data_IF_357293992631
#
_entry.id   IF_357293992631
#
_cell.length_a   1.000
_cell.length_b   1.000
_cell.length_c   1.000
_cell.angle_alpha   90.00
_cell.angle_beta   90.00
_cell.angle_gamma   90.00
#
_symmetry.space_group_name_H-M   'P 1'
#
loop_
_entity.id
_entity.type
_entity.pdbx_description
1 polymer ?
#
# COMPACT_ATOMS: atom_id res chain seq x y z
N UNK A 1 2.15 14.85 17.18
CA UNK A 1 3.35 14.50 16.32
C UNK A 1 4.18 13.43 17.24
N UNK A 2 4.47 13.69 18.07
CA UNK A 2 5.39 13.17 19.41
C UNK A 2 4.85 11.69 19.05
N UNK A 3 3.35 11.23 19.54
CA UNK A 3 3.35 10.03 19.70
C UNK A 3 3.36 9.53 18.32
N UNK A 4 3.44 9.78 16.89
CA UNK A 4 3.54 8.88 15.36
C UNK A 4 5.47 8.94 15.97
N UNK A 5 5.62 10.01 16.64
CA UNK A 5 7.36 9.90 16.44
C UNK A 5 7.73 9.06 17.34
N UNK A 6 7.17 8.72 18.30
CA UNK A 6 7.25 7.41 19.45
C UNK A 6 7.08 6.29 18.76
N UNK A 7 5.97 5.88 18.07
CA UNK A 7 5.48 5.14 17.68
C UNK A 7 6.18 4.31 16.59
N UNK A 8 6.90 5.19 15.77
CA UNK A 8 7.64 4.89 14.52
C UNK A 8 8.89 5.21 14.80
N UNK A 9 9.72 4.87 15.77
CA UNK A 9 11.07 5.23 16.14
C UNK A 9 11.38 6.11 15.53
N UNK A 10 11.22 7.80 14.87
CA UNK A 10 11.60 8.68 14.01
C UNK A 10 12.64 9.41 14.74
N UNK A 11 14.01 10.01 13.99
CA UNK A 11 14.17 11.03 13.82
C UNK A 11 13.67 12.28 13.50
N UNK A 12 14.02 13.48 13.96
CA UNK A 12 13.37 14.73 13.98
C UNK A 12 13.04 15.02 12.57
N UNK A 13 14.48 14.81 11.84
CA UNK A 13 14.41 14.50 10.25
C UNK A 13 13.15 14.02 9.58
N UNK A 14 13.32 12.66 9.75
CA UNK A 14 11.87 11.55 9.58
C UNK A 14 10.42 12.52 9.71
N UNK A 15 10.20 13.00 10.90
CA UNK A 15 9.17 13.57 11.50
C UNK A 15 8.76 14.71 10.43
N UNK A 16 9.74 15.56 10.38
CA UNK A 16 10.07 16.79 9.29
C UNK A 16 9.51 16.20 8.21
N UNK A 17 9.78 15.41 7.57
CA UNK A 17 9.84 14.88 6.22
C UNK A 17 8.32 14.91 6.09
N UNK A 18 8.24 13.26 6.71
CA UNK A 18 6.62 13.19 6.83
C UNK A 18 5.63 14.24 7.23
N UNK A 19 5.83 15.25 8.23
CA UNK A 19 5.09 16.20 7.84
C UNK A 19 4.52 17.42 6.75
N UNK A 20 5.99 17.74 6.05
CA UNK A 20 6.17 18.65 4.85
C UNK A 20 5.65 17.49 3.78
N UNK A 21 5.16 16.08 3.71
CA UNK A 21 5.02 15.64 3.07
C UNK A 21 3.24 15.45 2.95
N UNK A 22 2.93 15.32 3.93
CA UNK A 22 1.83 14.77 4.87
C UNK A 22 1.12 16.43 5.50
N UNK A 23 1.16 17.59 4.96
CA UNK A 23 0.34 18.65 6.19
C UNK A 23 -0.84 18.29 7.29
N UNK A 24 -1.45 17.54 6.26
CA UNK A 24 -3.08 16.86 7.39
C UNK A 24 -3.14 16.04 8.68
N UNK A 25 -1.47 15.57 8.89
CA UNK A 25 -1.13 14.35 10.04
C UNK A 25 -1.34 15.31 11.33
N UNK A 26 -1.60 16.51 11.55
CA UNK A 26 -1.50 17.18 12.69
C UNK A 26 -2.88 17.75 12.76
N UNK A 27 -4.23 17.52 11.90
CA UNK A 27 -5.41 17.56 12.47
C UNK A 27 -5.73 16.02 13.13
N UNK A 28 -5.44 14.75 12.73
CA UNK A 28 -5.55 13.94 12.82
C UNK A 28 -5.32 13.15 14.49
N UNK A 29 -6.20 12.25 14.98
CA UNK A 29 -6.14 11.81 16.51
C UNK A 29 -5.41 10.34 16.36
N UNK A 30 -4.12 10.54 17.20
CA UNK A 30 -3.39 9.00 16.78
C UNK A 30 -3.77 8.02 17.51
N UNK A 31 -4.80 7.94 18.90
CA UNK A 31 -5.23 6.75 19.27
C UNK A 31 -6.76 6.05 18.34
N UNK A 32 -7.07 6.97 18.05
CA UNK A 32 -8.49 6.57 17.56
C UNK A 32 -8.43 5.91 15.73
N UNK A 33 -7.24 7.20 15.30
CA UNK A 33 -7.05 7.00 13.94
C UNK A 33 -5.78 6.26 13.39
N UNK A 34 -4.88 6.94 13.54
CA UNK A 34 -3.14 6.81 13.11
C UNK A 34 -3.02 5.22 13.57
N UNK A 35 -3.44 5.01 14.74
CA UNK A 35 -2.49 3.83 15.75
C UNK A 35 -3.31 2.82 14.94
N UNK A 36 -4.69 2.80 15.37
CA UNK A 36 -5.13 1.19 14.84
C UNK A 36 -4.53 0.60 13.35
N UNK A 37 -4.45 2.03 12.00
CA UNK A 37 -4.38 1.74 10.99
C UNK A 37 -2.79 1.44 10.54
N UNK A 38 -1.76 1.93 11.64
CA UNK A 38 -0.48 1.25 11.46
C UNK A 38 -0.12 -0.53 12.03
N UNK A 39 -0.97 -0.57 13.51
CA UNK A 39 -1.42 -2.01 14.24
C UNK A 39 -1.67 -2.73 12.82
N UNK A 40 -3.05 -2.57 12.16
CA UNK A 40 -3.57 -3.45 11.89
C UNK A 40 -2.95 -3.99 10.45
N UNK A 41 -2.33 -3.03 9.96
CA UNK A 41 -1.13 -2.78 8.60
C UNK A 41 -0.11 -3.90 8.89
N UNK A 42 0.32 -3.54 9.80
CA UNK A 42 1.96 -4.21 10.66
C UNK A 42 1.56 -5.58 10.61
N UNK A 43 0.44 -6.16 11.54
CA UNK A 43 -0.45 -7.73 11.66
C UNK A 43 -0.59 -8.15 10.51
N UNK A 44 -1.34 -7.36 9.80
CA UNK A 44 -2.00 -8.21 8.34
C UNK A 44 -0.84 -9.07 7.32
N UNK A 45 0.39 -7.71 7.58
CA UNK A 45 0.99 -7.62 6.66
C UNK A 45 2.67 -8.44 7.09
N UNK A 46 2.19 -8.71 8.59
CA UNK A 46 3.43 -9.19 9.54
C UNK A 46 4.59 -8.43 9.21
N UNK A 47 4.46 -7.42 9.63
CA UNK A 47 5.90 -6.60 9.15
C UNK A 47 6.67 -6.09 10.30
N UNK A 48 8.04 -6.16 10.00
CA UNK A 48 8.59 -5.61 11.86
C UNK A 48 8.61 -4.02 11.72
N UNK A 49 8.65 -3.77 13.29
CA UNK A 49 8.82 -2.22 13.41
C UNK A 49 9.54 -0.96 12.27
N UNK A 50 10.65 -2.00 12.00
CA UNK A 50 11.57 -1.19 10.68
C UNK A 50 11.12 -1.59 9.09
N UNK A 51 10.15 -2.20 9.08
CA UNK A 51 9.50 -2.69 7.18
C UNK A 51 8.22 -1.56 7.66
N UNK A 52 7.49 -1.63 8.89
CA UNK A 52 6.62 -0.14 9.00
C UNK A 52 6.94 1.13 8.98
N UNK A 53 8.13 1.53 9.79
CA UNK A 53 8.68 2.58 9.63
C UNK A 53 8.95 2.84 7.92
N UNK A 54 9.96 2.36 7.72
CA UNK A 54 10.09 2.49 6.40
C UNK A 54 9.16 2.35 4.60
N UNK A 55 7.96 1.74 5.05
CA UNK A 55 6.99 1.65 4.43
C UNK A 55 5.99 3.37 4.93
N UNK A 56 5.75 3.31 5.92
CA UNK A 56 5.39 5.31 6.28
C UNK A 56 6.48 6.33 5.32
N UNK A 57 7.45 5.91 5.90
CA UNK A 57 8.32 6.89 5.03
C UNK A 57 8.18 7.21 4.08
N UNK A 58 8.31 6.07 2.91
CA UNK A 58 8.13 6.33 1.63
C UNK A 58 6.65 6.78 1.15
N UNK A 59 5.72 6.32 1.92
CA UNK A 59 4.30 6.83 1.93
C UNK A 59 3.73 7.44 2.78
N UNK A 60 4.12 8.25 3.21
CA UNK A 60 2.92 9.13 4.71
C UNK A 60 1.69 8.77 4.43
N UNK A 61 1.23 9.20 3.12
CA UNK A 61 -0.26 9.23 2.75
C UNK A 61 -1.02 7.64 3.57
N UNK A 62 -0.47 7.03 3.60
CA UNK A 62 -0.78 5.78 4.40
C UNK A 62 -1.53 5.79 5.47
N UNK A 63 -0.88 6.87 6.25
CA UNK A 63 -1.29 7.12 7.50
C UNK A 63 -2.98 7.74 7.42
N UNK A 64 -3.02 8.72 6.24
CA UNK A 64 -4.71 9.27 5.95
C UNK A 64 -5.49 7.94 6.06
N UNK A 65 -5.14 6.87 5.24
CA UNK A 65 -6.32 5.81 5.02
C UNK A 65 -6.94 5.16 6.43
N UNK A 66 -8.15 4.40 6.60
CA UNK A 66 -8.26 3.55 7.32
C UNK A 66 -8.22 2.11 6.63
N UNK A 67 -7.87 1.44 7.64
CA UNK A 67 -7.36 -0.34 7.37
C UNK A 67 -8.27 -1.13 7.06
N UNK A 68 -9.37 -0.31 7.51
CA UNK A 68 -10.70 -1.95 7.44
C UNK A 68 -11.34 -1.28 5.81
N UNK A 69 -11.62 -0.19 5.92
CA UNK A 69 -12.56 0.89 4.86
C UNK A 69 -11.85 0.94 3.67
N UNK A 70 -10.37 1.06 3.90
CA UNK A 70 -9.54 1.59 2.21
C UNK A 70 -8.19 0.30 2.23
N UNK A 71 -7.75 0.36 3.06
CA UNK A 71 -6.81 -0.79 2.89
C UNK A 71 -6.85 -2.59 2.76
N UNK A 72 -7.32 -2.71 3.66
CA UNK A 72 -8.30 -4.32 3.53
C UNK A 72 -8.45 -4.62 2.41
N UNK A 73 -9.59 -4.46 2.40
CA UNK A 73 -10.42 -4.37 0.63
C UNK A 73 -9.77 -4.80 -0.78
N UNK A 74 -8.86 -3.25 -0.46
CA UNK A 74 -7.48 -3.25 -1.70
C UNK A 74 -6.58 -4.97 -1.70
N UNK A 75 -6.27 -4.67 -0.66
CA UNK A 75 -5.02 -5.76 -0.07
C UNK A 75 -6.20 -7.62 -0.42
N UNK A 76 -6.83 -7.77 0.14
CA UNK A 76 -8.16 -9.29 0.10
C UNK A 76 -8.37 -8.98 -1.46
N UNK A 77 -8.45 -7.79 -2.07
CA UNK A 77 -9.23 -8.29 -3.75
C UNK A 77 -7.72 -8.41 -4.47
N UNK A 78 -7.05 -7.92 -4.31
CA UNK A 78 -5.60 -7.77 -5.07
C UNK A 78 -4.83 -9.55 -5.07
N UNK A 79 -4.84 -10.16 -3.63
CA UNK A 79 -4.19 -11.14 -2.95
C UNK A 79 -5.86 -12.32 -3.76
N UNK A 80 -6.79 -12.07 -3.46
CA UNK A 80 -7.85 -13.30 -3.84
C UNK A 80 -8.15 -13.06 -5.81
N UNK A 81 -7.58 -11.93 -6.59
CA UNK A 81 -7.72 -11.99 -8.23
C UNK A 81 -6.14 -12.55 -8.57
N UNK A 82 -4.71 -12.50 -7.76
CA UNK A 82 -3.63 -12.96 -8.36
C UNK A 82 -3.51 -14.53 -7.54
N UNK A 83 -4.03 -14.81 -6.33
CA UNK A 83 -3.57 -16.03 -5.77
C UNK A 83 -2.62 -15.49 -4.95
N UNK A 84 -1.70 -14.77 -4.35
CA UNK A 84 -0.89 -14.59 -3.69
C UNK A 84 -1.35 -15.19 -2.61
N UNK A 85 0.46 -15.94 -2.13
CA UNK A 85 0.48 -16.23 -0.90
C UNK A 85 0.59 -14.94 0.48
N UNK A 86 0.44 -15.40 1.47
CA UNK A 86 0.70 -14.10 2.46
C UNK A 86 2.14 -13.60 2.17
N UNK A 87 3.68 -14.14 2.07
CA UNK A 87 4.45 -13.81 1.71
C UNK A 87 4.72 -12.68 0.26
N UNK A 88 4.00 -13.60 -0.98
CA UNK A 88 3.81 -12.56 -2.12
C UNK A 88 3.28 -11.55 -2.06
N UNK A 89 1.81 -11.13 -1.27
CA UNK A 89 1.09 -10.17 -0.83
C UNK A 89 2.40 -8.89 0.04
N UNK A 90 2.97 -9.95 1.25
CA UNK A 90 3.72 -8.96 1.69
C UNK A 90 5.27 -8.31 1.30
N UNK A 91 5.49 -8.96 0.04
CA UNK A 91 6.69 -8.61 -0.94
C UNK A 91 6.48 -7.48 -1.57
N UNK A 92 4.93 -8.15 -2.56
CA UNK A 92 4.90 -6.79 -3.19
C UNK A 92 3.78 -5.56 -2.84
N UNK A 93 3.44 -5.56 -1.77
CA UNK A 93 3.19 -4.26 -0.89
C UNK A 93 4.05 -3.49 -0.27
N UNK A 94 5.55 -4.30 0.14
CA UNK A 94 6.51 -3.55 0.67
C UNK A 94 7.35 -2.83 -0.47
N UNK A 95 7.08 -3.65 -1.89
CA UNK A 95 7.68 -3.13 -2.95
C UNK A 95 7.31 -1.87 -3.49
N UNK A 96 5.66 -1.98 -3.47
CA UNK A 96 4.92 -0.90 -3.99
C UNK A 96 3.99 -0.64 -2.84
N UNK A 97 4.35 0.29 -2.39
CA UNK A 97 3.45 0.87 -0.96
C UNK A 97 2.71 1.46 -1.54
N UNK A 98 2.65 2.20 -2.54
CA UNK A 98 1.39 2.70 -3.12
C UNK A 98 0.29 2.03 -3.98
N UNK A 99 0.22 0.66 -3.63
CA UNK A 99 -0.86 -0.28 -3.70
C UNK A 99 -2.13 0.11 -2.93
N UNK A 100 -1.71 0.43 -1.69
CA UNK A 100 -2.47 0.44 -0.51
C UNK A 100 -3.45 1.43 -0.49
N UNK A 101 -3.07 2.44 -1.40
CA UNK A 101 -3.54 4.11 -1.48
C UNK A 101 -4.41 3.39 -2.57
N UNK A 102 -4.66 2.71 -3.20
CA UNK A 102 -5.04 2.65 -4.70
C UNK A 102 -6.38 2.05 -4.02
N UNK A 103 -7.75 2.07 -5.54
CA UNK A 103 -9.15 1.05 -4.98
C UNK A 103 -9.03 0.25 -5.96
N UNK A 104 -8.90 -0.79 -5.84
CA UNK A 104 -8.98 -2.16 -6.49
C UNK A 104 -9.89 -2.46 -7.69
N UNK A 105 -10.76 -1.81 -7.72
CA UNK A 105 -12.05 -2.23 -8.73
C UNK A 105 -11.68 -0.59 -9.70
N UNK A 106 -11.39 0.28 -9.06
CA UNK A 106 -11.79 1.52 -10.34
C UNK A 106 -9.53 1.86 -10.62
N UNK A 107 -9.26 1.39 -10.16
CA UNK A 107 -7.45 1.55 -10.32
C UNK A 107 -6.48 0.36 -11.00
N UNK A 108 -7.11 -0.92 -10.29
CA UNK A 108 -6.06 -2.21 -10.14
C UNK A 108 -6.55 -3.05 -11.15
N UNK A 109 -7.56 -3.24 -10.97
CA UNK A 109 -8.85 -4.44 -11.62
C UNK A 109 -8.44 -3.71 -13.14
N UNK A 110 -8.75 -2.87 -13.72
CA UNK A 110 -8.36 -2.74 -15.00
C UNK A 110 -7.19 -2.78 -15.42
N UNK A 111 -6.23 -2.30 -14.86
CA UNK A 111 -4.99 -2.41 -15.20
C UNK A 111 -4.33 -4.07 -15.40
N UNK A 112 -4.99 -4.70 -14.78
CA UNK A 112 -4.82 -6.50 -14.44
C UNK A 112 -5.50 -6.86 -15.90
N UNK A 113 -6.62 -6.78 -16.01
CA UNK A 113 -7.58 -7.47 -17.22
C UNK A 113 -6.74 -6.48 -18.46
N UNK A 114 -6.46 -5.37 -18.69
CA UNK A 114 -5.72 -4.81 -20.39
C UNK A 114 -4.99 -5.61 -20.17
N UNK A 115 -3.89 -5.24 -19.50
CA UNK A 115 -2.47 -6.72 -19.36
C UNK A 115 -2.79 -7.94 -19.56
N UNK A 116 -3.77 -8.42 -19.12
CA UNK A 116 -4.23 -10.21 -19.58
C UNK A 116 -4.38 -10.12 -20.58
N UNK A 117 -5.75 -9.44 -21.28
CA UNK A 117 -6.29 -9.32 -22.26
C UNK A 117 -5.49 -9.18 -23.73
N UNK A 118 -4.57 -7.69 -23.43
CA UNK A 118 -3.58 -7.38 -24.58
C UNK A 118 -2.54 -8.33 -24.83
N UNK A 119 -2.01 -9.24 -23.85
CA UNK A 119 -0.70 -10.18 -23.93
C UNK A 119 -1.21 -11.38 -24.07
N UNK A 120 -2.49 -11.81 -23.86
CA UNK A 120 -3.13 -12.89 -23.97
C UNK A 120 -2.37 -13.59 -23.25
N UNK A 121 -2.38 -13.61 -21.91
CA UNK A 121 -1.84 -14.63 -20.68
C UNK A 121 -2.21 -15.01 -19.62
N UNK A 122 -2.69 -16.02 -19.21
CA UNK A 122 -3.17 -17.06 -18.29
C UNK A 122 -3.10 -15.91 -17.20
N UNK A 123 -3.88 -16.12 -16.28
CA UNK A 123 -3.62 -15.93 -14.56
C UNK A 123 -2.62 -16.28 -13.97
N UNK A 124 -2.01 -17.51 -14.39
CA UNK A 124 -0.79 -17.83 -13.56
C UNK A 124 0.88 -16.80 -13.99
N UNK A 125 0.55 -16.25 -15.17
CA UNK A 125 1.65 -15.55 -16.27
C UNK A 125 1.41 -13.88 -15.85
N UNK A 126 0.16 -13.77 -15.92
CA UNK A 126 -0.12 -12.66 -14.63
C UNK A 126 0.21 -12.28 -13.69
N UNK A 127 0.35 -13.24 -12.65
CA UNK A 127 0.44 -13.28 -11.05
C UNK A 127 2.15 -13.83 -11.53
N UNK A 128 2.66 -13.72 -12.39
CA UNK A 128 4.60 -13.69 -12.41
C UNK A 128 4.65 -12.67 -12.39
N UNK A 129 3.91 -12.09 -13.73
CA UNK A 129 4.69 -10.58 -14.43
C UNK A 129 4.20 -9.94 -12.94
N UNK A 130 3.40 -9.52 -12.22
CA UNK A 130 2.93 -8.82 -11.26
C UNK A 130 4.16 -8.74 -10.08
N UNK A 131 4.22 -10.07 -9.58
CA UNK A 131 5.19 -10.28 -8.63
C UNK A 131 6.70 -10.07 -8.84
N UNK A 132 6.91 -10.17 -10.48
CA UNK A 132 8.09 -9.58 -10.52
C UNK A 132 8.60 -7.83 -10.91
N UNK A 133 7.58 -7.82 -11.53
CA UNK A 133 7.62 -6.22 -11.30
C UNK A 133 6.21 -5.69 -11.26
N UNK A 134 6.04 -4.95 -9.73
CA UNK A 134 4.85 -4.72 -9.23
C UNK A 134 4.66 -3.51 -9.53
N UNK A 135 6.03 -2.22 -10.65
CA UNK A 135 5.21 -1.05 -11.02
C UNK A 135 4.25 -1.32 -11.88
N UNK A 136 4.48 -1.95 -12.61
CA UNK A 136 3.46 -2.12 -14.15
C UNK A 136 1.93 -1.67 -13.53
N UNK A 137 1.66 -2.22 -11.91
CA UNK A 137 0.24 -1.66 -11.44
C UNK A 137 0.15 -0.21 -11.14
N UNK A 138 1.29 0.32 -10.73
CA UNK A 138 1.61 2.37 -10.20
C UNK A 138 1.99 2.53 -11.24
N UNK A 139 1.99 2.23 -12.44
CA UNK A 139 1.80 3.07 -13.47
C UNK A 139 0.63 3.17 -14.46
N UNK A 140 0.20 4.25 -14.01
CA UNK A 140 -1.22 5.08 -14.38
C UNK A 140 -1.43 5.08 -15.53
N UNK A 141 -0.25 5.36 -16.58
CA UNK A 141 -0.11 5.86 -17.91
C UNK A 141 -0.82 4.72 -18.84
N UNK A 142 -0.71 3.01 -18.28
CA UNK A 142 -0.87 2.56 -19.08
C UNK A 142 -2.61 2.41 -19.81
N UNK A 143 -3.46 3.30 -18.67
CA UNK A 143 -4.95 3.64 -19.37
C UNK A 143 -5.20 5.00 -19.94
N UNK A 144 -5.78 5.43 -20.88
CA UNK A 144 -6.22 6.55 -21.20
C UNK A 144 -7.43 6.98 -20.32
N UNK A 145 -7.66 8.00 -19.94
CA UNK A 145 -9.23 8.34 -19.42
C UNK A 145 -9.58 8.74 -20.44
N UNK A 146 -11.05 7.65 -20.42
CA UNK A 146 -11.69 7.46 -21.68
C UNK A 146 -12.89 8.65 -21.34
#
# INVERSE_FOLDING_TARGET
LDAVQDHLKLSDDELRKIFLRLPSIVGRNFDDNIKPTLNALQDHLKLSDDELRKMILSLPSIINLNFYNNIKPTLDALQNRLKLSDDELRKLTRTLPAIISLNFNDNIEPTLDILQHRLKISDLELKKMVVTMPSIIGSSNIVPKL
#
